data_IF_623247334716
#
_entry.id   IF_623247334716
#
_cell.length_a   1.000
_cell.length_b   1.000
_cell.length_c   1.000
_cell.angle_alpha   90.00
_cell.angle_beta   90.00
_cell.angle_gamma   90.00
#
_symmetry.space_group_name_H-M   'P 1'
#
loop_
_entity.id
_entity.type
_entity.pdbx_description
1 polymer ?
#
# COMPACT_ATOMS: atom_id res chain seq x y z
N UNK A 1 43.20 19.03 16.52
CA UNK A 1 43.67 19.54 15.45
C UNK A 1 43.73 18.87 14.50
N UNK A 2 42.03 18.85 14.02
CA UNK A 2 42.02 17.80 12.67
C UNK A 2 41.87 18.70 11.41
N UNK A 3 41.82 19.63 11.14
CA UNK A 3 41.96 20.71 10.10
C UNK A 3 42.80 20.94 9.34
N UNK A 4 44.30 20.60 9.82
CA UNK A 4 45.61 20.39 8.72
C UNK A 4 46.04 18.90 8.66
N UNK A 5 44.74 18.09 9.29
CA UNK A 5 45.13 16.57 8.40
C UNK A 5 44.82 17.02 7.27
N UNK A 6 43.79 17.65 6.70
CA UNK A 6 43.66 17.96 4.79
C UNK A 6 44.78 18.58 4.52
N UNK A 7 45.16 18.10 3.34
CA UNK A 7 46.21 18.42 3.03
C UNK A 7 46.15 19.12 1.40
N UNK A 8 45.15 19.36 1.66
CA UNK A 8 44.22 20.35 0.73
C UNK A 8 44.48 21.73 1.25
N UNK A 9 43.76 21.94 2.90
CA UNK A 9 43.82 22.84 3.66
C UNK A 9 45.45 23.26 3.96
N UNK A 10 46.10 22.43 4.38
CA UNK A 10 47.87 22.64 4.74
C UNK A 10 48.58 23.62 3.72
N UNK A 11 48.36 23.19 2.44
CA UNK A 11 48.46 23.82 1.24
C UNK A 11 48.21 24.97 1.28
N UNK A 12 46.53 25.20 1.42
CA UNK A 12 45.94 26.40 0.90
C UNK A 12 46.92 27.77 1.85
N UNK A 13 46.95 27.22 3.25
CA UNK A 13 47.75 27.62 4.86
C UNK A 13 48.61 28.15 4.39
N UNK A 14 50.00 27.11 3.39
CA UNK A 14 51.27 27.29 3.10
C UNK A 14 50.75 28.64 2.26
N UNK A 15 50.23 28.38 1.23
CA UNK A 15 49.90 29.23 0.34
C UNK A 15 49.90 30.74 0.59
N UNK A 16 48.93 30.79 1.19
CA UNK A 16 48.78 32.15 2.03
C UNK A 16 49.35 33.08 3.03
N UNK A 17 50.10 32.03 3.39
CA UNK A 17 51.24 32.43 4.29
C UNK A 17 52.17 32.83 3.26
N UNK A 18 52.89 32.16 2.26
CA UNK A 18 54.15 32.63 1.14
C UNK A 18 53.46 33.80 0.26
N UNK A 19 52.30 33.79 0.00
CA UNK A 19 51.78 35.08 -0.46
C UNK A 19 52.23 37.01 0.60
N UNK A 20 51.71 36.76 1.81
CA UNK A 20 51.69 37.38 2.85
C UNK A 20 53.21 37.80 2.80
N UNK A 21 53.93 36.80 2.98
CA UNK A 21 55.48 36.83 2.91
C UNK A 21 56.09 37.85 2.19
N UNK A 22 55.51 37.67 1.18
CA UNK A 22 56.32 37.97 -0.25
C UNK A 22 55.56 39.69 -0.10
N UNK A 23 54.73 39.87 0.12
CA UNK A 23 54.08 41.39 0.23
C UNK A 23 54.42 41.91 1.33
N UNK A 24 54.94 41.81 2.37
CA UNK A 24 55.91 42.00 3.51
C UNK A 24 56.69 42.77 2.83
N UNK A 25 57.48 41.42 2.53
CA UNK A 25 58.98 41.88 1.73
C UNK A 25 58.80 42.76 0.57
N UNK A 26 57.82 42.83 -0.13
CA UNK A 26 57.90 43.77 -0.96
C UNK A 26 57.27 45.31 -0.40
N UNK A 27 56.46 45.35 0.53
CA UNK A 27 56.30 46.93 1.54
C UNK A 27 57.19 47.18 2.02
N UNK A 28 58.29 46.50 2.49
CA UNK A 28 59.09 47.08 3.33
C UNK A 28 60.62 47.29 2.35
N UNK A 29 60.43 46.63 1.11
CA UNK A 29 61.72 46.59 0.24
C UNK A 29 61.10 48.32 -0.06
N UNK A 30 59.94 48.33 -0.87
CA UNK A 30 59.69 49.76 -1.14
C UNK A 30 60.09 51.18 -0.53
N UNK A 31 59.44 51.10 0.78
CA UNK A 31 59.54 51.78 2.05
C UNK A 31 60.95 52.30 2.44
N UNK A 32 61.67 51.35 2.25
CA UNK A 32 63.59 51.61 2.40
C UNK A 32 64.01 52.38 1.52
N UNK A 33 63.16 51.52 0.06
CA UNK A 33 64.25 52.58 -1.02
C UNK A 33 64.11 53.86 -0.70
N UNK A 34 62.55 54.18 -0.45
CA UNK A 34 61.81 55.63 -0.86
C UNK A 34 62.94 56.47 0.65
N UNK A 35 62.92 55.78 1.64
CA UNK A 35 62.91 56.72 3.10
C UNK A 35 64.54 56.18 3.62
N UNK A 36 65.24 55.66 3.45
CA UNK A 36 66.26 54.53 3.74
C UNK A 36 66.22 54.27 5.44
N UNK A 37 64.40 53.92 5.74
CA UNK A 37 64.35 53.47 6.82
C UNK A 37 63.65 52.21 6.48
N UNK A 38 63.40 51.22 8.22
CA UNK A 38 63.16 50.49 7.82
C UNK A 38 61.77 50.84 9.09
N UNK A 39 60.53 50.69 8.55
CA UNK A 39 59.33 50.70 9.10
C UNK A 39 58.66 49.43 10.15
N UNK A 40 59.27 49.67 11.21
CA UNK A 40 58.76 48.32 12.44
C UNK A 40 57.10 48.79 12.41
N UNK A 41 56.42 49.79 12.76
CA UNK A 41 54.96 49.94 12.53
C UNK A 41 54.18 49.01 11.48
N UNK A 42 54.70 49.33 9.91
CA UNK A 42 54.39 48.48 8.95
C UNK A 42 54.25 46.75 9.41
N UNK A 43 55.57 46.37 9.45
CA UNK A 43 55.80 45.40 10.39
C UNK A 43 55.05 44.89 11.48
N UNK A 44 54.32 45.54 12.46
CA UNK A 44 53.90 44.89 13.26
C UNK A 44 52.10 45.22 13.10
N UNK A 45 51.73 46.23 11.75
CA UNK A 45 50.25 46.49 11.41
C UNK A 45 49.90 45.00 10.30
N UNK A 46 51.27 44.53 9.38
CA UNK A 46 51.37 43.30 8.80
C UNK A 46 51.04 41.78 9.46
N UNK A 47 51.95 41.25 10.75
CA UNK A 47 51.64 40.83 11.54
C UNK A 47 50.48 40.52 12.24
N UNK A 48 49.67 41.46 12.53
CA UNK A 48 48.06 41.93 13.26
C UNK A 48 47.28 41.66 12.46
N UNK A 49 47.12 42.02 10.76
CA UNK A 49 46.57 41.91 10.17
C UNK A 49 46.28 40.15 9.61
N UNK A 50 47.48 39.61 9.38
CA UNK A 50 48.32 38.33 8.86
C UNK A 50 47.17 37.36 9.92
N UNK A 51 47.72 37.66 11.43
CA UNK A 51 47.49 36.72 12.69
C UNK A 51 45.65 37.21 12.44
N UNK A 52 45.12 38.43 12.20
CA UNK A 52 43.51 38.11 12.02
C UNK A 52 43.03 37.46 10.68
N UNK A 53 43.32 37.21 9.96
CA UNK A 53 42.59 36.07 8.50
C UNK A 53 43.23 35.14 8.95
N UNK A 54 44.41 34.34 9.41
CA UNK A 54 45.06 33.12 9.73
C UNK A 54 43.70 32.77 10.99
N UNK A 55 43.41 33.58 11.80
CA UNK A 55 42.11 32.96 12.33
C UNK A 55 41.02 32.79 11.97
N UNK A 56 40.24 33.98 11.55
CA UNK A 56 39.16 33.83 10.68
C UNK A 56 38.93 32.74 9.85
N UNK A 57 40.59 32.32 9.36
CA UNK A 57 40.40 31.22 7.85
C UNK A 57 40.90 29.87 8.98
N UNK A 58 41.13 30.02 10.00
CA UNK A 58 41.28 28.80 10.75
C UNK A 58 39.62 28.52 11.86
N UNK A 59 39.06 29.29 11.74
CA UNK A 59 37.86 28.99 12.51
C UNK A 59 36.60 28.79 11.32
N UNK A 60 36.52 29.34 10.04
CA UNK A 60 35.63 28.93 9.37
C UNK A 60 36.00 27.49 8.41
N UNK A 61 37.01 26.69 8.46
CA UNK A 61 37.55 25.32 8.39
C UNK A 61 37.38 24.92 9.91
N UNK A 62 37.42 24.98 10.99
CA UNK A 62 36.83 24.48 11.72
C UNK A 62 35.59 24.18 12.08
N UNK A 63 34.66 25.55 11.83
CA UNK A 63 32.84 25.02 11.50
C UNK A 63 33.07 24.25 10.87
N UNK A 64 33.26 24.29 9.22
CA UNK A 64 32.91 23.23 8.10
C UNK A 64 33.54 21.84 8.55
N UNK A 65 34.37 21.37 9.17
CA UNK A 65 34.60 20.21 9.47
C UNK A 65 33.93 19.67 10.91
N UNK A 66 33.60 20.77 11.93
CA UNK A 66 32.60 20.21 12.70
C UNK A 66 30.99 19.58 12.58
N UNK A 67 30.46 20.13 11.27
CA UNK A 67 29.12 20.49 10.54
C UNK A 67 29.34 19.32 9.75
N UNK A 68 30.88 18.71 9.28
CA UNK A 68 30.44 17.72 8.02
C UNK A 68 30.70 16.00 9.47
N UNK A 69 31.84 16.37 10.47
CA UNK A 69 31.59 15.21 11.73
C UNK A 69 30.40 14.84 11.97
N UNK A 70 29.56 15.90 12.52
CA UNK A 70 28.11 15.85 12.60
C UNK A 70 26.99 15.28 11.77
N UNK A 71 27.20 15.81 10.88
CA UNK A 71 26.75 15.24 9.50
C UNK A 71 26.60 13.46 8.95
N UNK A 72 28.01 13.06 9.36
CA UNK A 72 28.25 11.67 9.59
C UNK A 72 27.46 11.22 10.65
N UNK A 73 27.87 11.25 11.71
CA UNK A 73 27.11 10.72 12.81
C UNK A 73 25.74 10.95 12.38
N UNK A 74 25.17 11.90 12.26
CA UNK A 74 23.70 11.67 12.16
C UNK A 74 23.22 10.52 10.81
N UNK A 75 23.93 10.31 9.65
CA UNK A 75 23.78 9.50 9.11
C UNK A 75 24.25 8.23 9.53
N UNK A 76 24.75 8.11 10.11
CA UNK A 76 25.25 6.87 10.91
C UNK A 76 24.31 6.26 11.88
N UNK A 77 24.15 7.10 12.64
CA UNK A 77 22.89 6.74 13.61
C UNK A 77 21.12 6.47 12.90
N UNK A 78 20.94 7.13 11.61
CA UNK A 78 20.01 6.70 10.60
C UNK A 78 19.91 5.34 9.88
N UNK A 79 21.08 4.92 9.82
CA UNK A 79 21.72 3.44 9.26
C UNK A 79 21.46 2.44 10.47
N UNK A 80 22.01 2.83 11.88
CA UNK A 80 21.73 1.76 12.76
C UNK A 80 20.45 2.25 13.36
N UNK A 81 19.52 2.73 12.35
CA UNK A 81 17.73 2.62 12.89
C UNK A 81 17.09 3.40 13.45
N UNK A 82 17.47 4.75 13.71
CA UNK A 82 17.37 5.85 14.23
C UNK A 82 16.32 6.56 13.39
N UNK A 83 14.90 6.37 13.51
CA UNK A 83 13.79 7.54 12.59
C UNK A 83 13.48 8.67 12.31
N UNK A 84 14.80 9.54 13.84
CA UNK A 84 14.23 10.52 14.28
C UNK A 84 15.48 11.49 13.73
N UNK A 85 16.71 10.57 13.38
CA UNK A 85 17.83 11.37 12.77
C UNK A 85 17.94 12.08 11.46
N UNK A 86 17.45 12.99 11.78
CA UNK A 86 17.74 14.05 10.75
C UNK A 86 18.79 15.23 10.45
N UNK A 87 19.29 15.43 9.30
CA UNK A 87 20.62 16.64 8.81
C UNK A 87 19.80 17.69 9.43
N UNK A 88 20.41 18.87 9.92
CA UNK A 88 19.88 20.00 10.10
C UNK A 88 19.78 21.13 8.36
N UNK A 89 19.20 21.51 7.81
CA UNK A 89 19.20 21.79 6.76
C UNK A 89 18.29 23.36 6.17
N UNK A 90 18.30 24.16 6.99
CA UNK A 90 17.34 25.38 7.58
C UNK A 90 18.64 26.51 6.72
N UNK A 91 19.20 25.96 6.16
CA UNK A 91 20.29 27.68 5.78
C UNK A 91 20.32 27.41 4.30
N UNK A 92 21.01 28.22 3.87
CA UNK A 92 21.24 28.27 2.16
C UNK A 92 22.65 27.94 2.31
N UNK A 93 23.04 27.15 1.28
CA UNK A 93 24.54 26.97 0.42
C UNK A 93 24.28 25.21 0.19
N UNK A 94 25.40 24.73 -0.64
CA UNK A 94 25.35 23.47 -1.18
C UNK A 94 25.54 22.35 -0.46
N UNK A 95 25.91 22.34 1.08
CA UNK A 95 26.15 21.52 2.25
C UNK A 95 24.46 21.19 2.83
N UNK A 96 23.83 22.70 2.78
CA UNK A 96 22.58 22.37 3.23
C UNK A 96 21.49 21.77 2.21
N UNK A 97 21.74 21.94 0.60
CA UNK A 97 21.20 21.32 0.05
C UNK A 97 21.15 19.55 -0.45
N UNK A 98 22.56 19.23 0.29
CA UNK A 98 23.44 17.82 0.36
C UNK A 98 22.39 17.29 1.38
N UNK A 99 22.43 17.95 2.42
CA UNK A 99 21.87 17.66 3.59
C UNK A 99 20.23 17.34 3.61
N UNK A 100 19.48 17.84 2.99
CA UNK A 100 18.03 18.29 2.50
C UNK A 100 17.76 17.07 1.35
N UNK A 101 18.89 16.70 0.03
CA UNK A 101 18.66 15.49 -0.76
C UNK A 101 19.09 14.36 0.22
N UNK A 102 19.77 14.22 1.38
CA UNK A 102 20.00 13.30 2.26
C UNK A 102 18.81 12.97 2.95
N UNK A 103 18.45 13.92 3.92
CA UNK A 103 17.29 13.69 4.18
C UNK A 103 15.67 12.90 3.48
N UNK A 104 15.92 13.30 2.22
CA UNK A 104 14.62 12.88 1.06
C UNK A 104 15.05 11.24 1.05
N UNK A 105 16.41 10.97 0.75
CA UNK A 105 16.64 9.63 0.56
C UNK A 105 16.21 8.68 1.60
N UNK A 106 16.52 8.77 2.76
CA UNK A 106 16.47 8.95 4.00
C UNK A 106 14.72 8.20 4.22
N UNK A 107 14.33 9.13 3.82
CA UNK A 107 12.85 9.02 3.95
C UNK A 107 11.90 7.95 3.05
N UNK A 108 12.89 8.34 1.76
CA UNK A 108 12.13 7.22 0.60
C UNK A 108 12.94 5.82 1.19
N UNK A 109 13.94 5.56 1.81
CA UNK A 109 14.65 3.92 2.29
C UNK A 109 13.54 3.74 3.50
N UNK A 110 13.30 4.93 4.33
CA UNK A 110 12.70 3.97 5.25
C UNK A 110 11.11 3.69 4.50
N UNK A 111 10.56 4.16 3.98
CA UNK A 111 9.24 4.00 3.51
C UNK A 111 9.49 2.86 2.68
N UNK A 112 10.40 2.44 2.06
CA UNK A 112 10.66 1.05 1.25
C UNK A 112 10.76 0.15 2.16
N UNK A 113 11.36 0.15 3.20
CA UNK A 113 11.78 -0.54 4.16
C UNK A 113 10.43 -0.84 5.00
N UNK A 114 9.68 -0.02 5.55
CA UNK A 114 8.12 -0.29 5.85
C UNK A 114 7.29 -0.57 4.82
N UNK A 115 7.28 -0.40 3.71
CA UNK A 115 6.25 -0.90 2.89
C UNK A 115 7.10 -2.74 2.89
N UNK A 116 8.22 -2.91 2.49
CA UNK A 116 8.57 -4.38 2.90
C UNK A 116 8.35 -5.26 3.89
N UNK A 117 8.63 -4.71 5.22
CA UNK A 117 8.15 -5.11 5.92
C UNK A 117 6.69 -4.87 6.47
N UNK A 118 5.52 -4.53 6.15
CA UNK A 118 3.84 -4.68 5.50
C UNK A 118 3.84 -5.76 4.83
N UNK A 119 4.49 -6.02 3.54
CA UNK A 119 4.23 -6.91 2.91
C UNK A 119 4.72 -8.90 3.38
N UNK A 120 5.69 -8.32 4.02
CA UNK A 120 6.43 -9.87 4.85
C UNK A 120 5.15 -10.35 5.69
N UNK A 121 4.43 -9.16 6.13
CA UNK A 121 3.91 -9.30 7.50
C UNK A 121 2.10 -10.00 6.94
N UNK A 122 1.95 -9.32 5.57
CA UNK A 122 0.92 -9.72 5.06
C UNK A 122 0.82 -10.95 4.17
N UNK A 123 1.85 -11.64 3.70
CA UNK A 123 2.00 -12.96 3.20
C UNK A 123 2.40 -13.90 4.57
N UNK A 124 3.04 -13.63 5.75
CA UNK A 124 2.93 -14.62 7.15
C UNK A 124 1.66 -14.55 7.31
N UNK A 125 0.31 -13.89 7.48
CA UNK A 125 -0.64 -13.82 7.66
C UNK A 125 -1.49 -14.01 7.11
N UNK A 126 -1.24 -13.97 5.75
CA UNK A 126 -1.99 -14.94 4.64
C UNK A 126 -1.94 -16.14 5.05
N UNK A 127 -0.97 -16.88 4.60
CA UNK A 127 -0.09 -18.16 4.46
C UNK A 127 -0.69 -18.78 6.07
N UNK A 128 -0.97 -18.18 7.04
CA UNK A 128 -1.48 -18.62 8.11
C UNK A 128 -3.38 -18.71 8.18
N UNK A 129 -3.74 -17.72 7.74
CA UNK A 129 -4.79 -17.95 7.61
C UNK A 129 -5.40 -18.86 6.17
N UNK A 130 -4.57 -19.04 5.57
CA UNK A 130 -4.25 -20.35 4.14
C UNK A 130 -4.44 -21.47 4.92
N UNK A 131 -3.84 -21.33 5.83
CA UNK A 131 -3.58 -23.26 6.46
C UNK A 131 -4.24 -23.32 7.51
N UNK A 132 -4.84 -22.47 7.91
CA UNK A 132 -6.40 -22.80 8.89
C UNK A 132 -7.32 -22.79 7.98
N UNK A 133 -7.97 -22.55 7.01
CA UNK A 133 -8.72 -22.44 6.41
C UNK A 133 -8.98 -23.75 5.68
N UNK A 134 -7.74 -24.42 5.56
CA UNK A 134 -7.49 -25.47 4.59
C UNK A 134 -7.83 -26.70 5.44
N UNK A 135 -7.05 -27.04 7.08
CA UNK A 135 -7.22 -27.50 7.84
C UNK A 135 -8.58 -28.17 7.98
N UNK A 136 -9.55 -27.33 8.37
CA UNK A 136 -11.06 -27.88 8.55
C UNK A 136 -11.28 -28.75 7.70
N UNK A 137 -11.24 -28.40 6.42
CA UNK A 137 -12.52 -29.23 5.28
C UNK A 137 -11.36 -30.96 5.41
N UNK A 138 -10.19 -31.04 5.32
CA UNK A 138 -8.80 -31.50 5.41
C UNK A 138 -9.45 -32.71 6.45
N UNK A 139 -9.60 -32.50 7.94
CA UNK A 139 -10.20 -32.91 9.30
C UNK A 139 -11.50 -33.51 9.29
N UNK A 140 -12.31 -32.78 8.42
CA UNK A 140 -13.93 -33.38 8.02
C UNK A 140 -13.53 -34.63 7.08
N UNK A 141 -12.74 -34.45 5.72
CA UNK A 141 -12.29 -35.55 4.77
C UNK A 141 -11.71 -36.73 5.75
N UNK A 142 -10.89 -36.74 6.50
CA UNK A 142 -10.01 -37.66 7.55
C UNK A 142 -11.14 -38.25 8.12
N UNK A 143 -11.88 -37.48 8.59
CA UNK A 143 -13.02 -37.96 9.78
C UNK A 143 -13.98 -38.97 8.63
N UNK A 144 -14.71 -38.57 7.44
CA UNK A 144 -15.42 -39.56 6.27
C UNK A 144 -14.81 -40.37 6.00
N UNK A 145 -14.02 -40.24 5.56
CA UNK A 145 -12.56 -41.31 5.03
C UNK A 145 -12.46 -42.20 6.33
N UNK A 146 -12.00 -41.56 7.20
CA UNK A 146 -12.21 -43.07 8.46
C UNK A 146 -13.82 -43.93 8.50
N UNK A 147 -14.61 -43.21 8.68
CA UNK A 147 -15.71 -43.91 8.83
C UNK A 147 -16.52 -44.59 7.85
N UNK A 148 -15.87 -44.29 6.38
CA UNK A 148 -16.34 -44.90 5.09
C UNK A 148 -15.39 -46.38 5.21
N UNK A 149 -14.50 -46.73 6.31
CA UNK A 149 -13.77 -47.78 6.05
C UNK A 149 -13.73 -48.74 7.30
N UNK A 150 -15.08 -48.66 8.17
CA UNK A 150 -15.29 -48.90 9.54
C UNK A 150 -16.67 -50.44 7.97
N UNK A 151 -16.57 -51.68 8.49
CA UNK A 151 -16.91 -52.83 8.41
C UNK A 151 -18.71 -52.52 8.99
N UNK A 152 -19.26 -51.90 9.34
CA UNK A 152 -20.54 -52.13 10.14
C UNK A 152 -20.93 -51.12 9.52
N UNK A 153 -20.76 -49.87 8.34
CA UNK A 153 -21.52 -48.94 7.81
C UNK A 153 -22.73 -49.12 6.58
N UNK A 154 -23.76 -48.94 6.75
CA UNK A 154 -25.15 -49.06 5.81
C UNK A 154 -24.21 -48.58 4.11
N UNK A 155 -25.09 -48.87 3.32
CA UNK A 155 -25.17 -48.43 2.02
C UNK A 155 -25.86 -47.00 1.71
N UNK A 156 -26.53 -46.57 2.81
CA UNK A 156 -27.25 -45.17 3.29
C UNK A 156 -26.02 -44.44 3.66
N UNK A 157 -25.30 -44.69 4.27
CA UNK A 157 -24.24 -44.10 5.13
C UNK A 157 -23.30 -43.87 4.40
N UNK A 158 -22.89 -44.72 3.78
CA UNK A 158 -21.72 -45.17 3.09
C UNK A 158 -21.96 -43.44 1.50
N UNK A 159 -23.12 -43.21 0.87
CA UNK A 159 -23.60 -42.31 0.53
C UNK A 159 -23.38 -41.22 0.85
N UNK A 160 -24.14 -41.09 1.99
CA UNK A 160 -24.42 -39.68 3.14
C UNK A 160 -22.38 -39.19 2.92
N UNK A 161 -21.50 -40.10 3.66
CA UNK A 161 -20.13 -39.57 4.12
C UNK A 161 -19.54 -39.17 2.12
N UNK A 162 -20.28 -40.07 1.49
CA UNK A 162 -19.40 -39.51 0.06
C UNK A 162 -19.72 -38.26 0.07
N UNK A 163 -21.33 -37.90 -0.54
CA UNK A 163 -21.79 -36.92 -0.58
C UNK A 163 -20.96 -35.55 0.31
N UNK A 164 -20.93 -36.05 1.22
CA UNK A 164 -20.16 -34.91 2.56
C UNK A 164 -18.79 -34.42 1.98
N UNK A 165 -18.18 -35.58 1.67
CA UNK A 165 -16.79 -35.80 1.14
C UNK A 165 -16.73 -34.74 -0.10
N UNK A 166 -17.75 -34.83 -1.16
CA UNK A 166 -17.58 -34.01 -2.64
C UNK A 166 -17.64 -32.62 -2.21
N UNK A 167 -18.75 -32.28 -1.21
CA UNK A 167 -18.88 -30.90 -0.81
C UNK A 167 -17.69 -30.18 -0.07
N UNK A 168 -17.05 -30.86 0.89
CA UNK A 168 -15.98 -30.27 1.38
C UNK A 168 -14.46 -30.10 0.38
N UNK A 169 -14.65 -31.00 -0.82
CA UNK A 169 -13.77 -31.21 -1.81
C UNK A 169 -14.13 -29.87 -2.53
N UNK A 170 -15.26 -29.90 -2.99
CA UNK A 170 -15.58 -28.43 -3.89
C UNK A 170 -15.94 -26.96 -3.04
N UNK A 171 -15.18 -27.26 -2.02
CA UNK A 171 -15.02 -26.12 -1.26
C UNK A 171 -13.47 -25.79 -1.01
N UNK A 172 -12.81 -27.19 -0.92
CA UNK A 172 -11.29 -26.39 -0.77
C UNK A 172 -10.57 -26.27 -2.56
N UNK A 173 -11.38 -26.65 -3.45
CA UNK A 173 -11.74 -26.32 -5.36
C UNK A 173 -11.66 -24.71 -5.09
N UNK A 174 -12.98 -24.23 -4.58
CA UNK A 174 -13.54 -22.98 -4.44
C UNK A 174 -12.56 -22.33 -4.03
N UNK A 175 -11.76 -22.76 -2.88
CA UNK A 175 -10.92 -21.95 -1.94
C UNK A 175 -9.64 -21.19 -2.48
N UNK A 176 -8.62 -22.41 -2.90
CA UNK A 176 -7.89 -22.00 -4.31
C UNK A 176 -8.02 -21.35 -5.18
N UNK A 177 -9.14 -21.70 -6.24
CA UNK A 177 -9.72 -20.91 -7.31
C UNK A 177 -9.57 -19.22 -6.83
N UNK A 178 -10.06 -19.00 -5.79
CA UNK A 178 -11.01 -18.03 -5.21
C UNK A 178 -9.18 -17.11 -4.89
N UNK A 179 -7.97 -17.81 -4.02
CA UNK A 179 -7.18 -17.35 -3.61
C UNK A 179 -6.44 -17.30 -4.73
N UNK A 180 -6.05 -17.83 -5.76
CA UNK A 180 -5.58 -17.81 -7.29
C UNK A 180 -6.18 -16.41 -7.75
N UNK A 181 -6.72 -15.98 -7.94
CA UNK A 181 -7.69 -15.37 -8.49
C UNK A 181 -7.55 -13.51 -7.68
N UNK A 182 -7.55 -13.75 -6.84
CA UNK A 182 -7.11 -12.73 -5.56
C UNK A 182 -5.53 -12.40 -6.19
N UNK A 183 -4.54 -13.25 -5.36
CA UNK A 183 -3.05 -12.77 -5.51
C UNK A 183 -2.77 -12.63 -7.16
N UNK A 184 -3.44 -13.35 -8.20
CA UNK A 184 -3.07 -12.88 -9.28
C UNK A 184 -3.62 -11.05 -9.69
N UNK A 185 -4.69 -10.79 -8.71
CA UNK A 185 -5.31 -9.34 -9.23
C UNK A 185 -4.13 -8.24 -8.59
N UNK A 186 -3.93 -8.95 -7.20
CA UNK A 186 -3.21 -8.13 -6.08
C UNK A 186 -1.98 -7.79 -6.96
N UNK A 187 -0.83 -8.78 -7.62
CA UNK A 187 0.61 -8.73 -7.83
C UNK A 187 0.44 -8.25 -9.35
N UNK A 188 -0.73 -7.37 -9.49
CA UNK A 188 -0.88 -6.89 -11.51
C UNK A 188 -0.43 -7.89 -12.59
N UNK A 189 -0.28 -8.90 -12.01
CA UNK A 189 -0.09 -10.05 -13.23
C UNK A 189 -1.37 -10.30 -14.39
N UNK A 190 -2.61 -10.18 -13.84
CA UNK A 190 -4.05 -9.91 -14.82
C UNK A 190 -3.82 -9.19 -15.64
N UNK A 191 -3.65 -9.53 -17.12
CA UNK A 191 -3.90 -8.62 -18.10
C UNK A 191 -5.94 -8.49 -18.39
N UNK A 192 -6.05 -7.08 -18.49
CA UNK A 192 -7.59 -7.48 -18.57
C UNK A 192 -7.62 -6.69 -19.60
N UNK A 193 -8.83 -7.52 -20.52
CA UNK A 193 -9.17 -7.10 -21.85
C UNK A 193 -10.65 -6.49 -21.58
N UNK A 194 -10.37 -5.11 -21.27
CA UNK A 194 -11.22 -3.99 -21.19
C UNK A 194 -11.92 -3.40 -22.48
N UNK A 195 -13.49 -3.68 -22.40
CA UNK A 195 -14.04 -2.96 -23.95
C UNK A 195 -15.07 -2.04 -22.62
N UNK A 196 -16.03 -1.54 -23.61
CA UNK A 196 -17.04 -0.42 -23.62
C UNK A 196 -18.39 -1.99 -23.54
N UNK A 197 -18.68 -2.25 -22.42
CA UNK A 197 -19.55 -3.37 -22.42
C UNK A 197 -21.05 -2.78 -21.77
N UNK A 198 -22.05 -3.09 -22.05
CA UNK A 198 -23.57 -2.76 -21.45
C UNK A 198 -23.68 -3.40 -20.18
N UNK A 199 -23.78 -2.68 -19.55
CA UNK A 199 -24.19 -2.84 -17.95
C UNK A 199 -25.42 -3.35 -17.61
N UNK A 200 -26.73 -3.20 -18.49
CA UNK A 200 -27.88 -3.90 -18.50
C UNK A 200 -27.63 -5.53 -18.68
N UNK A 201 -26.92 -5.38 -19.96
CA UNK A 201 -26.61 -7.00 -20.57
C UNK A 201 -25.74 -7.73 -19.21
N UNK A 202 -24.78 -7.22 -18.40
CA UNK A 202 -24.13 -8.16 -17.93
C UNK A 202 -25.09 -8.50 -16.75
N UNK A 203 -25.80 -7.32 -15.85
CA UNK A 203 -26.58 -7.71 -14.90
C UNK A 203 -27.62 -8.79 -15.33
N UNK A 204 -28.47 -8.52 -16.28
CA UNK A 204 -29.62 -9.35 -16.96
C UNK A 204 -28.46 -10.94 -16.68
N UNK A 205 -27.23 -11.03 -17.30
CA UNK A 205 -26.81 -12.54 -17.23
C UNK A 205 -26.65 -13.48 -15.91
N UNK A 206 -26.41 -11.97 -14.69
CA UNK A 206 -26.44 -12.49 -13.42
C UNK A 206 -27.84 -12.89 -13.14
N UNK A 207 -28.75 -12.00 -13.45
CA UNK A 207 -30.19 -12.73 -12.84
C UNK A 207 -30.47 -13.38 -13.54
N UNK A 208 -30.08 -13.81 -14.76
CA UNK A 208 -30.43 -15.70 -15.07
C UNK A 208 -29.54 -16.93 -14.64
N UNK A 209 -28.99 -16.31 -14.04
CA UNK A 209 -28.11 -17.17 -13.27
C UNK A 209 -28.76 -18.08 -12.25
N UNK A 210 -28.96 -16.63 -11.51
CA UNK A 210 -29.61 -16.53 -10.19
C UNK A 210 -31.23 -16.98 -10.29
N UNK A 211 -31.88 -17.00 -11.08
CA UNK A 211 -33.40 -16.87 -11.45
C UNK A 211 -33.70 -18.36 -10.88
N UNK A 212 -33.39 -19.80 -10.92
CA UNK A 212 -33.85 -20.40 -10.29
C UNK A 212 -33.60 -20.65 -8.67
N UNK A 213 -32.23 -20.17 -8.39
CA UNK A 213 -32.26 -20.10 -6.96
C UNK A 213 -33.44 -19.13 -5.71
N UNK A 214 -33.33 -18.43 -6.97
CA UNK A 214 -34.81 -16.93 -5.82
C UNK A 214 -35.84 -17.60 -6.29
N UNK A 215 -36.32 -18.44 -7.01
CA UNK A 215 -37.74 -18.79 -7.24
C UNK A 215 -37.80 -20.17 -6.36
N UNK A 216 -36.87 -21.08 -5.96
CA UNK A 216 -36.52 -22.20 -4.91
C UNK A 216 -36.66 -21.28 -3.44
N UNK A 217 -36.10 -20.25 -3.04
CA UNK A 217 -35.62 -20.00 -2.20
C UNK A 217 -36.94 -18.64 -1.53
N UNK A 218 -37.54 -18.60 -2.48
CA UNK A 218 -38.80 -17.08 -2.52
C UNK A 218 -38.27 -15.86 -2.46
N UNK A 219 -37.84 -15.78 -3.55
CA UNK A 219 -36.91 -14.05 -3.00
C UNK A 219 -37.13 -13.47 -4.12
N UNK A 220 -36.75 -12.32 -4.32
CA UNK A 220 -37.01 -11.62 -5.12
C UNK A 220 -36.13 -10.45 -5.55
N UNK A 221 -35.56 -10.94 -7.51
CA UNK A 221 -34.60 -10.40 -7.60
C UNK A 221 -34.84 -9.02 -8.49
N UNK A 222 -34.70 -7.58 -8.88
CA UNK A 222 -35.09 -6.83 -9.00
C UNK A 222 -34.04 -5.98 -9.73
N UNK A 223 -34.35 -5.46 -10.97
CA UNK A 223 -33.30 -5.13 -11.64
C UNK A 223 -33.69 -3.43 -11.89
N UNK A 224 -32.66 -2.48 -12.19
CA UNK A 224 -33.35 -1.09 -12.58
C UNK A 224 -32.23 -0.15 -12.53
N UNK A 225 -32.29 0.02 -14.27
CA UNK A 225 -30.81 1.32 -14.24
C UNK A 225 -31.63 1.59 -15.80
N UNK A 226 -31.11 2.21 -16.69
CA UNK A 226 -30.91 2.59 -18.48
C UNK A 226 -30.40 1.75 -18.92
N UNK A 227 -30.64 1.24 -20.33
CA UNK A 227 -30.04 0.32 -20.82
C UNK A 227 -29.21 0.77 -21.92
N UNK A 228 -28.88 1.95 -21.91
CA UNK A 228 -27.71 2.90 -22.44
C UNK A 228 -26.75 3.05 -21.56
N UNK A 229 -26.22 2.40 -20.79
CA UNK A 229 -25.37 2.67 -19.58
C UNK A 229 -24.21 1.85 -19.88
N UNK A 230 -23.07 2.45 -20.41
CA UNK A 230 -21.80 1.25 -20.91
C UNK A 230 -20.72 1.51 -19.73
N UNK A 231 -19.65 0.72 -19.33
CA UNK A 231 -18.75 0.82 -18.29
C UNK A 231 -17.40 0.12 -19.33
N UNK A 232 -16.13 0.88 -19.28
CA UNK A 232 -14.65 0.34 -19.80
C UNK A 232 -14.12 -0.75 -18.68
N UNK A 233 -14.60 -1.85 -19.01
CA UNK A 233 -14.75 -3.10 -18.13
C UNK A 233 -14.00 -4.70 -18.74
N UNK A 234 -13.76 -5.06 -18.45
CA UNK A 234 -13.09 -6.57 -18.53
C UNK A 234 -14.35 -7.01 -18.35
N UNK A 235 -15.50 -7.75 -19.07
CA UNK A 235 -17.11 -8.66 -18.74
C UNK A 235 -16.88 -9.40 -17.80
N UNK A 236 -15.59 -10.36 -17.97
CA UNK A 236 -15.59 -11.70 -16.91
C UNK A 236 -15.63 -11.59 -15.50
N UNK A 237 -14.45 -10.65 -15.31
CA UNK A 237 -13.99 -9.85 -14.17
C UNK A 237 -14.93 -8.77 -13.41
N UNK A 238 -15.97 -8.31 -14.35
CA UNK A 238 -17.04 -7.11 -13.59
C UNK A 238 -18.23 -7.88 -13.21
N UNK A 239 -18.76 -9.20 -14.30
CA UNK A 239 -19.76 -10.66 -13.93
C UNK A 239 -18.96 -11.06 -12.51
N UNK A 240 -18.40 -11.33 -12.23
CA UNK A 240 -17.77 -11.96 -11.22
C UNK A 240 -17.94 -10.95 -9.42
N UNK A 241 -17.33 -9.95 -9.78
CA UNK A 241 -17.18 -8.88 -8.86
C UNK A 241 -19.11 -8.84 -8.40
N UNK A 242 -19.41 -8.72 -9.32
CA UNK A 242 -21.12 -8.28 -9.19
C UNK A 242 -21.86 -9.83 -8.58
N UNK A 243 -21.22 -11.03 -8.88
CA UNK A 243 -21.89 -12.07 -8.55
C UNK A 243 -21.59 -12.37 -6.97
N UNK A 244 -20.46 -12.16 -6.32
CA UNK A 244 -19.98 -12.16 -5.56
C UNK A 244 -20.84 -11.28 -4.56
N UNK A 245 -20.98 -10.28 -4.80
CA UNK A 245 -22.14 -9.33 -4.37
C UNK A 245 -23.96 -9.46 -4.04
N UNK A 246 -23.89 -9.93 -5.06
CA UNK A 246 -25.15 -10.94 -5.25
C UNK A 246 -25.60 -12.26 -4.73
N UNK A 247 -24.69 -12.90 -4.70
CA UNK A 247 -24.44 -14.13 -3.83
C UNK A 247 -24.06 -14.06 -2.24
N UNK A 248 -23.89 -12.91 -2.01
CA UNK A 248 -23.70 -12.09 -0.35
C UNK A 248 -25.31 -12.06 -0.16
N UNK A 249 -26.15 -10.97 -0.71
CA UNK A 249 -27.34 -10.37 -0.72
C UNK A 249 -28.22 -12.10 -0.68
N UNK A 250 -28.01 -13.29 -1.77
CA UNK A 250 -28.73 -14.11 -1.30
C UNK A 250 -28.21 -14.89 -0.13
N UNK A 251 -27.20 -15.17 0.35
CA UNK A 251 -26.91 -15.87 1.73
C UNK A 251 -27.57 -15.21 2.96
N UNK A 252 -27.73 -13.91 2.80
CA UNK A 252 -27.90 -13.20 4.36
C UNK A 252 -29.47 -12.34 4.02
N UNK A 253 -30.41 -13.04 3.02
CA UNK A 253 -31.95 -12.84 2.57
C UNK A 253 -32.69 -14.12 3.00
N UNK A 254 -33.61 -13.81 3.51
CA UNK A 254 -34.57 -14.99 3.80
C UNK A 254 -36.13 -15.29 2.57
N UNK A 255 -36.68 -15.97 3.23
CA UNK A 255 -38.05 -16.26 2.28
C UNK A 255 -38.85 -14.77 2.20
N UNK A 256 -39.36 -14.38 0.94
CA UNK A 256 -40.54 -13.16 0.75
C UNK A 256 -38.93 -11.39 0.82
N UNK A 257 -37.81 -11.81 0.88
CA UNK A 257 -36.74 -10.35 0.62
C UNK A 257 -36.56 -10.26 -0.33
N UNK A 258 -36.27 -9.23 -1.40
CA UNK A 258 -35.58 -8.10 -2.17
C UNK A 258 -33.96 -8.26 -2.22
N UNK A 259 -33.95 -8.60 -3.08
CA UNK A 259 -32.08 -7.95 -3.57
C UNK A 259 -32.43 -6.99 -4.82
N UNK A 260 -31.70 -6.30 -5.12
CA UNK A 260 -32.01 -5.27 -6.37
C UNK A 260 -30.85 -4.63 -6.50
N UNK A 261 -30.63 -5.01 -8.12
CA UNK A 261 -29.39 -4.36 -8.41
C UNK A 261 -29.88 -2.88 -9.35
N UNK A 262 -29.02 -1.84 -9.32
CA UNK A 262 -29.30 -0.69 -10.04
C UNK A 262 -28.26 -0.05 -10.54
N UNK A 263 -28.02 0.03 -11.86
CA UNK A 263 -27.05 0.82 -12.71
C UNK A 263 -27.63 2.46 -12.90
N UNK A 264 -26.43 3.53 -12.73
CA UNK A 264 -26.73 4.56 -13.27
C UNK A 264 -25.67 5.15 -13.85
N UNK A 265 -25.70 6.03 -14.67
CA UNK A 265 -24.60 6.80 -15.48
C UNK A 265 -24.71 8.53 -14.77
N UNK A 266 -23.52 8.76 -13.56
CA UNK A 266 -23.52 9.68 -13.44
C UNK A 266 -22.76 10.41 -13.80
N UNK A 267 -22.49 12.07 -14.12
CA UNK A 267 -21.57 12.95 -15.14
C UNK A 267 -20.19 12.65 -15.35
N UNK A 268 -19.76 11.63 -13.40
CA UNK A 268 -18.85 11.97 -13.67
C UNK A 268 -18.22 10.04 -13.53
N UNK A 269 -19.25 9.20 -13.44
CA UNK A 269 -18.75 8.31 -12.85
C UNK A 269 -19.52 7.13 -13.55
N UNK A 270 -19.65 6.05 -13.67
CA UNK A 270 -20.99 4.82 -13.57
C UNK A 270 -20.73 4.28 -12.32
N UNK A 271 -22.19 4.00 -11.70
CA UNK A 271 -22.29 3.58 -10.61
C UNK A 271 -23.59 2.26 -10.59
N UNK A 272 -23.01 1.07 -9.62
CA UNK A 272 -23.68 -0.31 -9.72
C UNK A 272 -24.19 -0.18 -8.42
N UNK A 273 -25.48 -0.49 -7.61
CA UNK A 273 -25.29 -1.01 -6.62
C UNK A 273 -26.43 -2.29 -6.41
N UNK A 274 -25.47 -3.07 -5.55
CA UNK A 274 -26.32 -4.40 -4.94
C UNK A 274 -26.89 -4.04 -3.66
N UNK A 275 -28.49 -4.46 -3.78
CA UNK A 275 -28.97 -3.96 -2.01
C UNK A 275 -29.51 -4.78 -1.85
N UNK A 276 -29.75 -5.22 -0.58
CA UNK A 276 -30.74 -6.01 0.13
C UNK A 276 -31.16 -5.60 1.44
N UNK A 277 -32.30 -6.22 1.53
CA UNK A 277 -33.39 -5.79 2.90
C UNK A 277 -33.41 -6.69 3.81
N UNK A 278 -31.84 -7.49 3.80
CA UNK A 278 -31.78 -8.65 4.32
C UNK A 278 -31.34 -8.66 6.32
N UNK A 279 -30.79 -9.22 6.74
CA UNK A 279 -30.08 -9.18 8.21
C UNK A 279 -29.14 -7.51 8.86
N UNK A 280 -28.46 -7.32 7.42
CA UNK A 280 -27.99 -6.51 7.48
C UNK A 280 -26.29 -6.65 8.56
N UNK A 281 -25.34 -5.69 8.28
CA UNK A 281 -24.08 -5.67 9.18
C UNK A 281 -23.86 -5.14 10.33
N UNK A 282 -23.32 -6.24 11.40
CA UNK A 282 -22.53 -5.35 12.54
C UNK A 282 -22.14 -4.17 12.56
N UNK A 283 -22.48 -3.05 13.01
CA UNK A 283 -20.75 -1.85 12.79
C UNK A 283 -19.71 -2.01 12.97
N UNK A 284 -19.64 -3.49 14.11
CA UNK A 284 -17.97 -3.60 14.47
C UNK A 284 -17.57 -4.58 13.23
N UNK A 285 -18.26 -4.88 12.30
CA UNK A 285 -17.52 -6.09 11.14
C UNK A 285 -17.41 -5.17 9.95
N UNK A 286 -18.02 -3.95 9.61
CA UNK A 286 -17.84 -2.99 8.93
C UNK A 286 -16.60 -2.61 8.17
N UNK A 287 -15.70 -2.41 9.30
CA UNK A 287 -14.35 -2.08 8.63
C UNK A 287 -13.49 -3.36 8.46
N UNK A 288 -14.17 -4.43 8.43
CA UNK A 288 -13.52 -5.97 8.46
C UNK A 288 -13.82 -6.49 7.04
N UNK A 289 -15.09 -6.61 6.59
CA UNK A 289 -15.74 -7.15 5.31
C UNK A 289 -15.13 -7.81 4.30
N UNK A 290 -13.99 -6.84 3.99
CA UNK A 290 -13.24 -6.73 2.73
C UNK A 290 -12.16 -7.39 3.01
N UNK A 291 -11.52 -7.90 4.22
CA UNK A 291 -10.30 -8.55 4.32
C UNK A 291 -10.87 -10.31 4.37
N UNK A 292 -10.03 -10.98 3.83
CA UNK A 292 -9.65 -11.82 3.41
C UNK A 292 -9.71 -12.86 4.74
N UNK A 293 -10.77 -13.88 4.27
CA UNK A 293 -10.68 -14.94 5.20
C UNK A 293 -11.80 -14.44 6.68
N UNK A 294 -12.00 -13.04 6.32
CA UNK A 294 -13.21 -12.43 7.40
C UNK A 294 -14.44 -13.32 7.49
N UNK A 295 -15.01 -13.49 8.73
CA UNK A 295 -16.49 -13.85 8.17
C UNK A 295 -16.65 -13.09 10.16
N UNK A 296 -17.97 -13.05 9.97
CA UNK A 296 -18.54 -12.16 10.66
C UNK A 296 -18.97 -13.27 12.15
N UNK A 297 -18.42 -12.62 13.63
CA UNK A 297 -18.85 -13.86 14.68
C UNK A 297 -20.61 -13.76 15.28
N UNK A 298 -21.09 -12.73 14.40
CA UNK A 298 -22.79 -12.97 14.33
C UNK A 298 -22.98 -13.38 13.04
N UNK A 299 -22.64 -13.53 12.47
CA UNK A 299 -22.96 -14.30 11.38
C UNK A 299 -22.36 -16.13 11.00
N UNK A 300 -22.37 -16.34 11.62
CA UNK A 300 -21.62 -18.04 11.91
C UNK A 300 -22.25 -18.73 11.32
N UNK A 301 -23.43 -19.46 10.68
CA UNK A 301 -24.62 -19.68 9.96
C UNK A 301 -25.16 -19.86 8.68
N UNK A 302 -24.06 -18.39 8.14
CA UNK A 302 -23.97 -18.48 6.94
C UNK A 302 -22.75 -19.43 6.48
N UNK A 303 -22.79 -20.44 5.77
CA UNK A 303 -21.48 -20.79 5.07
C UNK A 303 -20.65 -20.08 4.24
N UNK A 304 -19.56 -19.77 4.31
CA UNK A 304 -18.39 -19.59 3.65
C UNK A 304 -16.97 -19.09 3.70
N UNK A 305 -16.32 -18.96 2.58
CA UNK A 305 -14.93 -19.01 3.08
C UNK A 305 -14.21 -17.48 3.73
N UNK A 306 -15.06 -16.08 3.21
CA UNK A 306 -14.85 -15.17 3.56
C UNK A 306 -13.82 -14.22 2.41
N UNK A 307 -13.86 -15.09 1.14
CA UNK A 307 -13.49 -14.47 0.14
C UNK A 307 -13.70 -13.82 -0.75
N UNK A 308 -15.22 -13.37 -0.85
CA UNK A 308 -16.07 -13.31 -2.00
C UNK A 308 -16.06 -11.73 -2.04
N UNK A 309 -16.29 -11.49 -1.04
CA UNK A 309 -16.17 -9.82 -0.77
C UNK A 309 -14.69 -9.12 -0.76
N UNK A 310 -13.53 -9.48 -0.48
CA UNK A 310 -12.17 -9.08 -1.23
C UNK A 310 -12.08 -9.40 -2.30
N UNK A 311 -12.42 -10.37 -3.21
CA UNK A 311 -12.72 -10.74 -4.45
C UNK A 311 -13.03 -9.50 -5.59
N UNK A 312 -14.48 -9.53 -5.38
CA UNK A 312 -14.76 -8.35 -5.68
C UNK A 312 -14.36 -6.99 -5.59
N UNK A 313 -13.31 -6.18 -4.30
CA UNK A 313 -13.15 -5.64 -4.03
C UNK A 313 -11.65 -5.15 -4.81
N UNK A 314 -10.39 -6.28 -5.02
CA UNK A 314 -9.62 -6.36 -5.80
C UNK A 314 -10.15 -5.96 -7.20
N UNK A 315 -11.33 -6.96 -7.75
CA UNK A 315 -11.65 -6.71 -9.11
C UNK A 315 -11.89 -5.20 -9.59
N UNK A 316 -13.04 -4.31 -8.19
CA UNK A 316 -13.36 -3.12 -8.71
C UNK A 316 -12.00 -2.22 -8.39
N UNK A 317 -11.01 -2.66 -7.72
CA UNK A 317 -9.84 -1.74 -7.80
C UNK A 317 -8.67 -2.11 -8.85
N UNK A 318 -9.07 -3.23 -9.63
CA UNK A 318 -8.60 -3.08 -10.81
C UNK A 318 -8.79 -2.45 -11.98
N UNK A 319 -10.23 -2.42 -11.92
CA UNK A 319 -10.78 -1.43 -13.25
C UNK A 319 -10.63 -0.18 -12.28
N UNK A 320 -9.98 0.59 -11.42
CA UNK A 320 -10.02 1.59 -10.96
C UNK A 320 -11.27 2.52 -10.57
N UNK A 321 -11.80 1.78 -9.85
CA UNK A 321 -13.22 2.05 -9.19
C UNK A 321 -12.71 1.78 -7.63
N UNK A 322 -14.35 2.32 -6.84
CA UNK A 322 -14.21 1.87 -5.97
C UNK A 322 -15.36 1.50 -5.37
N UNK A 323 -15.30 0.79 -4.13
CA UNK A 323 -16.56 -0.02 -3.81
C UNK A 323 -16.67 0.34 -2.04
N UNK A 324 -17.85 0.68 -1.68
CA UNK A 324 -18.65 1.37 -0.90
C UNK A 324 -19.33 0.74 -0.27
N UNK A 325 -19.85 0.32 1.46
CA UNK A 325 -20.87 -0.15 2.15
C UNK A 325 -21.52 0.48 2.74
N UNK A 326 -22.84 0.51 2.77
CA UNK A 326 -24.22 1.20 3.76
C UNK A 326 -24.42 -0.12 4.18
N UNK A 327 -24.90 -0.24 5.89
CA UNK A 327 -25.84 -1.36 6.37
C UNK A 327 -26.14 -0.97 7.63
N UNK A 328 -27.41 -1.15 7.62
CA UNK A 328 -28.08 -1.05 9.14
C UNK A 328 -28.40 -2.92 9.60
N UNK A 329 -27.90 -3.18 11.01
CA UNK A 329 -28.28 -4.76 11.16
C UNK A 329 -29.85 -4.42 11.16
N UNK A 330 -30.62 -5.37 10.61
CA UNK A 330 -32.13 -5.55 10.44
C UNK A 330 -32.50 -5.08 9.76
N UNK A 331 -32.07 -4.07 8.85
CA UNK A 331 -32.72 -3.21 7.26
C UNK A 331 -32.35 -3.75 6.13
N UNK A 332 -31.02 -4.38 6.16
CA UNK A 332 -30.36 -4.92 5.14
C UNK A 332 -28.64 -4.12 4.77
N UNK A 333 -28.18 -4.27 3.55
CA UNK A 333 -27.20 -3.64 3.23
C UNK A 333 -27.34 -3.34 1.77
N UNK A 334 -26.46 -2.38 1.35
CA UNK A 334 -26.29 -1.57 0.08
C UNK A 334 -24.36 -1.82 -0.30
N UNK A 335 -24.25 -2.21 -1.23
CA UNK A 335 -23.05 -2.08 -1.77
C UNK A 335 -23.14 -1.33 -3.18
N UNK A 336 -22.11 -0.08 -3.24
CA UNK A 336 -22.06 0.72 -4.30
C UNK A 336 -20.76 0.54 -4.68
N UNK A 337 -20.47 0.29 -6.25
CA UNK A 337 -19.82 0.14 -6.72
C UNK A 337 -19.42 1.85 -8.04
N UNK A 338 -18.57 2.03 -8.02
CA UNK A 338 -18.01 3.54 -8.73
C UNK A 338 -17.33 3.21 -9.53
N UNK A 339 -17.15 3.50 -10.55
CA UNK A 339 -16.47 3.36 -11.68
C UNK A 339 -16.18 5.07 -12.30
N UNK A 340 -14.64 5.70 -12.03
CA UNK A 340 -14.63 7.06 -12.97
C UNK A 340 -14.86 6.72 -14.50
N UNK A 341 -15.40 7.69 -14.66
CA UNK A 341 -15.37 7.79 -16.76
C UNK A 341 -14.45 9.03 -16.91
N UNK A 342 -13.50 8.33 -17.56
CA UNK A 342 -12.28 8.99 -18.17
C UNK A 342 -12.64 10.40 -18.69
N UNK A 343 -13.03 11.58 -18.27
CA UNK A 343 -13.30 13.11 -19.10
C UNK A 343 -11.89 12.89 -19.83
N UNK A 344 -12.26 12.96 -21.42
CA UNK A 344 -11.16 13.65 -22.39
C UNK A 344 -11.26 15.04 -22.06
N UNK A 345 -9.95 15.53 -21.10
CA UNK A 345 -9.82 17.33 -21.29
C UNK A 345 -9.28 17.43 -22.54
#
# INVERSE_FOLDING_TARGET
MKVFANREIRNLFQAVLAVWAVALALTQGIVWHTTHVFSFGLLLVFLLLGGCLWGVLFRYFQRQSALLEQAVQQIQSCLDGNPDARLDCDREGEFYRLFHSVNALAAVLSAHADNEQREKRFLKNTIADISHQLKTPLAALNIYNGLLQDEAVSPSEVKEFADLSEQELDRIETLVQNLLKITRLDAGSVVLEKKNENVAEMVQDIARQYHYRTEQEQKKLVLSGSEAVTLWCDRDWMQEAVDNLVKNALDHTKSGDTIQIEWNALPSMVQIKVRDNGSGIHPEDLYHIFKRFYRSRFSQDTQGIGLGLPLAKAIVEAHHGTIEVDSELGKGTTFTLNFPIPTKL
#
